data_IF_317060801120
#
_entry.id   IF_317060801120
#
_cell.length_a   1.000
_cell.length_b   1.000
_cell.length_c   1.000
_cell.angle_alpha   90.00
_cell.angle_beta   90.00
_cell.angle_gamma   90.00
#
_symmetry.space_group_name_H-M   'P 1'
#
loop_
_entity.id
_entity.type
_entity.pdbx_description
1 polymer ?
#
# COMPACT_ATOMS: atom_id res chain seq x y z
N UNK A 1 -12.20 44.85 -13.28
CA UNK A 1 -11.30 44.97 -12.38
C UNK A 1 -10.23 43.84 -11.75
N UNK A 2 -9.39 43.62 -11.84
CA UNK A 2 -8.68 42.44 -11.40
C UNK A 2 -8.56 41.56 -10.26
N UNK A 3 -8.82 40.42 -10.14
CA UNK A 3 -8.69 39.90 -8.91
C UNK A 3 -7.54 39.46 -8.76
N UNK A 4 -7.03 39.11 -7.36
CA UNK A 4 -5.97 38.62 -6.93
C UNK A 4 -5.88 37.04 -6.66
N UNK A 5 -4.89 36.07 -7.27
CA UNK A 5 -4.77 34.23 -6.50
C UNK A 5 -3.94 34.58 -5.78
N UNK A 6 -4.06 34.21 -3.70
CA UNK A 6 -3.43 33.60 -3.47
C UNK A 6 -3.20 32.57 -3.30
N UNK A 7 -2.01 31.79 -3.58
CA UNK A 7 -1.86 30.23 -3.37
C UNK A 7 -0.78 30.16 -2.15
N UNK A 8 -1.19 29.77 -1.53
CA UNK A 8 -0.54 29.52 -0.23
C UNK A 8 -0.06 27.89 0.05
N UNK A 9 1.25 27.86 -0.76
CA UNK A 9 2.13 26.50 -0.55
C UNK A 9 2.50 26.31 0.86
N UNK A 10 2.35 25.45 1.56
CA UNK A 10 2.49 25.46 2.80
C UNK A 10 3.54 24.08 2.37
N UNK A 11 5.38 24.49 1.94
CA UNK A 11 6.37 23.77 2.33
C UNK A 11 6.73 24.18 3.92
N UNK A 12 6.64 23.44 4.41
CA UNK A 12 7.28 23.30 5.73
C UNK A 12 8.90 22.63 5.98
N UNK A 13 9.79 23.31 5.02
CA UNK A 13 11.13 22.77 5.22
C UNK A 13 11.80 23.94 6.72
N UNK A 14 11.76 23.29 7.58
CA UNK A 14 12.95 23.70 8.36
C UNK A 14 14.10 23.73 8.77
N UNK A 15 15.25 24.24 8.21
CA UNK A 15 16.52 24.40 8.59
C UNK A 15 16.78 25.59 8.72
N UNK A 16 17.70 26.03 10.05
CA UNK A 16 18.55 26.58 10.47
C UNK A 16 19.89 25.76 12.05
N UNK A 17 20.63 25.67 11.17
CA UNK A 17 21.45 26.53 11.55
C UNK A 17 22.19 27.24 12.97
N UNK A 18 23.55 27.47 14.05
CA UNK A 18 24.56 27.52 13.23
C UNK A 18 25.07 26.72 14.63
N UNK A 19 26.66 26.31 14.88
CA UNK A 19 27.68 26.59 14.26
C UNK A 19 28.96 25.62 14.91
N UNK A 20 30.13 25.42 13.84
CA UNK A 20 31.31 24.82 14.85
C UNK A 20 32.88 24.82 14.01
N UNK A 21 33.80 25.33 14.12
CA UNK A 21 34.69 25.22 13.32
C UNK A 21 36.03 24.27 14.11
N UNK A 22 36.48 24.14 13.26
CA UNK A 22 37.65 22.93 13.26
C UNK A 22 38.53 22.67 12.15
N UNK A 23 39.80 23.61 12.07
CA UNK A 23 40.31 23.87 10.80
C UNK A 23 41.91 22.92 10.90
N UNK A 24 42.20 22.11 9.88
CA UNK A 24 43.61 21.77 9.77
C UNK A 24 44.17 21.82 8.25
N UNK A 25 45.54 22.04 8.13
CA UNK A 25 45.82 21.76 6.65
C UNK A 25 46.44 20.65 6.12
N UNK A 26 46.22 20.29 4.55
CA UNK A 26 47.52 19.64 3.20
C UNK A 26 47.29 18.10 3.87
N UNK A 27 47.10 17.22 2.92
CA UNK A 27 48.06 17.50 1.63
C UNK A 27 47.53 16.73 0.51
N UNK A 28 47.99 17.34 -0.89
CA UNK A 28 47.50 16.25 -1.95
C UNK A 28 48.43 14.97 -1.98
N UNK A 29 47.61 13.49 -2.81
CA UNK A 29 48.35 12.98 -3.80
C UNK A 29 48.08 11.90 -4.34
N UNK A 30 47.96 12.18 -6.12
CA UNK A 30 47.26 11.41 -7.12
C UNK A 30 47.71 10.24 -7.34
N UNK A 31 47.02 9.27 -6.78
CA UNK A 31 47.32 7.86 -7.52
C UNK A 31 46.55 6.84 -8.06
N UNK A 32 46.40 7.05 -9.43
CA UNK A 32 45.57 6.46 -10.26
C UNK A 32 45.72 4.72 -10.11
N UNK A 33 45.15 3.94 -10.30
CA UNK A 33 44.56 3.04 -10.08
C UNK A 33 43.46 1.66 -10.38
N UNK A 34 43.84 1.33 -11.47
CA UNK A 34 42.27 0.40 -12.29
C UNK A 34 42.94 -1.56 -12.07
N UNK A 35 41.12 -1.78 -10.78
CA UNK A 35 41.38 -3.07 -10.88
C UNK A 35 39.68 -3.23 -10.49
N UNK A 36 39.15 -3.65 -11.45
CA UNK A 36 39.08 -5.11 -12.12
C UNK A 36 38.31 -6.00 -11.39
N UNK A 37 37.17 -6.74 -11.50
CA UNK A 37 36.47 -7.46 -11.08
C UNK A 37 37.48 -9.00 -10.53
N UNK A 38 36.71 -9.45 -9.54
CA UNK A 38 37.16 -10.88 -8.87
C UNK A 38 35.90 -11.35 -9.03
N UNK A 39 35.63 -12.42 -9.64
CA UNK A 39 34.47 -13.50 -9.43
C UNK A 39 34.62 -14.64 -8.02
N UNK A 40 34.34 -14.23 -6.81
CA UNK A 40 34.70 -15.60 -6.03
C UNK A 40 33.40 -16.83 -6.03
N UNK A 41 34.25 -17.65 -6.92
CA UNK A 41 33.52 -19.34 -6.56
C UNK A 41 33.50 -20.04 -5.54
N UNK A 42 33.42 -20.51 -4.55
CA UNK A 42 33.21 -21.74 -3.99
C UNK A 42 32.47 -22.75 -3.85
N UNK A 43 33.36 -24.04 -4.14
CA UNK A 43 32.97 -25.12 -4.74
C UNK A 43 32.11 -26.20 -3.76
N UNK A 44 31.15 -26.96 -3.97
CA UNK A 44 30.72 -27.91 -2.79
C UNK A 44 30.25 -29.26 -3.44
N UNK A 45 30.31 -30.21 -2.77
CA UNK A 45 30.02 -31.75 -3.68
C UNK A 45 29.01 -31.84 -4.29
N UNK A 46 29.37 -32.57 -5.50
CA UNK A 46 27.76 -33.25 -6.37
C UNK A 46 27.42 -34.26 -5.91
N UNK A 47 26.04 -33.89 -5.49
CA UNK A 47 25.44 -35.52 -5.73
C UNK A 47 24.39 -35.26 -6.98
N UNK A 48 24.46 -36.22 -8.09
CA UNK A 48 23.84 -36.13 -9.02
C UNK A 48 22.82 -37.35 -9.23
N UNK A 49 21.49 -36.52 -8.77
CA UNK A 49 20.41 -37.75 -9.20
C UNK A 49 19.38 -37.22 -10.09
N UNK A 50 19.07 -37.79 -11.38
CA UNK A 50 17.89 -36.98 -11.58
C UNK A 50 17.44 -35.67 -12.14
N UNK A 51 18.15 -35.13 -13.24
CA UNK A 51 18.09 -33.59 -13.55
C UNK A 51 16.46 -33.63 -14.28
N UNK A 52 15.70 -33.75 -13.64
CA UNK A 52 14.02 -33.92 -14.49
C UNK A 52 13.77 -32.23 -15.41
N UNK A 53 14.13 -32.22 -16.49
CA UNK A 53 13.22 -30.98 -16.94
C UNK A 53 11.96 -30.86 -16.74
N UNK A 54 11.51 -30.31 -15.65
CA UNK A 54 9.89 -29.47 -15.68
C UNK A 54 9.40 -28.96 -17.08
N UNK A 55 9.29 -29.36 -17.85
CA UNK A 55 8.69 -28.79 -18.93
C UNK A 55 7.15 -28.24 -18.56
N UNK A 56 6.88 -28.18 -17.64
CA UNK A 56 5.47 -28.35 -17.20
C UNK A 56 5.10 -26.50 -17.14
N UNK A 57 4.18 -26.30 -17.83
CA UNK A 57 3.25 -24.84 -17.68
C UNK A 57 3.98 -24.58 -16.45
N UNK A 58 4.29 -23.70 -15.82
CA UNK A 58 4.14 -22.74 -14.35
C UNK A 58 2.56 -21.50 -13.82
N UNK A 59 2.25 -21.29 -15.10
CA UNK A 59 1.10 -20.55 -15.35
C UNK A 59 -0.13 -22.11 -16.01
N UNK A 60 -0.79 -21.53 -15.49
CA UNK A 60 -2.31 -22.69 -15.86
C UNK A 60 -3.46 -22.00 -15.92
N UNK A 61 -4.72 -22.26 -16.63
CA UNK A 61 -5.81 -21.96 -16.49
C UNK A 61 -6.55 -21.79 -15.31
N UNK A 62 -6.60 -22.84 -14.22
CA UNK A 62 -6.77 -22.90 -12.52
C UNK A 62 -6.11 -21.78 -12.00
N UNK A 63 -5.27 -21.49 -12.16
CA UNK A 63 -4.09 -19.89 -11.12
C UNK A 63 -4.47 -19.04 -11.96
N UNK A 64 -5.35 -18.99 -13.22
CA UNK A 64 -5.32 -17.70 -14.01
C UNK A 64 -6.70 -17.55 -14.25
N UNK A 65 -8.17 -18.33 -13.84
CA UNK A 65 -9.19 -18.33 -12.76
C UNK A 65 -9.37 -17.65 -11.22
N UNK A 66 -8.50 -18.31 -10.68
CA UNK A 66 -7.95 -17.88 -9.12
C UNK A 66 -7.76 -16.48 -9.40
N UNK A 67 -6.72 -15.93 -10.24
CA UNK A 67 -6.29 -14.80 -9.90
C UNK A 67 -7.30 -13.65 -10.87
N UNK A 68 -8.13 -13.91 -11.54
CA UNK A 68 -9.50 -13.14 -12.15
C UNK A 68 -10.72 -13.21 -10.91
N UNK A 69 -10.72 -14.44 -10.15
CA UNK A 69 -11.57 -14.18 -9.09
C UNK A 69 -11.06 -13.40 -7.96
N UNK A 70 -9.97 -13.15 -7.76
CA UNK A 70 -9.14 -12.54 -7.13
C UNK A 70 -9.17 -10.78 -6.95
N UNK A 71 -8.81 -10.50 -8.66
CA UNK A 71 -8.41 -9.11 -9.12
C UNK A 71 -10.25 -8.49 -8.73
N UNK A 72 -11.25 -9.42 -9.12
CA UNK A 72 -12.56 -8.97 -8.88
C UNK A 72 -12.70 -8.89 -7.70
N UNK A 73 -12.39 -9.49 -6.61
CA UNK A 73 -12.77 -8.88 -5.41
C UNK A 73 -12.01 -8.04 -4.42
N UNK A 74 -10.81 -7.92 -4.84
CA UNK A 74 -9.80 -7.13 -4.87
C UNK A 74 -10.07 -5.32 -5.03
N UNK A 75 -10.66 -5.30 -6.59
CA UNK A 75 -11.17 -4.18 -7.21
C UNK A 75 -12.51 -3.80 -7.10
N UNK A 76 -13.27 -4.42 -6.05
CA UNK A 76 -14.40 -4.56 -5.53
C UNK A 76 -13.94 -3.61 -3.97
N UNK A 77 -12.84 -4.26 -3.40
CA UNK A 77 -12.33 -3.29 -1.95
C UNK A 77 -11.73 -2.31 -2.46
N UNK A 78 -10.82 -1.98 -3.90
CA UNK A 78 -10.45 -0.93 -4.08
C UNK A 78 -11.25 0.78 -4.64
N UNK A 79 -12.78 0.03 -4.74
CA UNK A 79 -13.53 0.80 -5.85
C UNK A 79 -12.88 0.74 -7.12
N UNK A 80 -12.52 0.11 -8.02
CA UNK A 80 -11.72 0.16 -9.43
C UNK A 80 -12.45 -1.14 -10.06
N UNK A 81 -12.82 -0.88 -11.48
CA UNK A 81 -13.11 -1.96 -12.41
C UNK A 81 -12.12 -2.38 -12.90
N UNK A 82 -11.45 -3.33 -12.67
CA UNK A 82 -10.28 -4.24 -13.93
C UNK A 82 -10.72 -4.93 -15.18
N UNK A 83 -9.98 -4.60 -16.28
CA UNK A 83 -10.32 -5.26 -17.81
C UNK A 83 -9.08 -6.14 -17.83
N UNK A 84 -9.15 -7.31 -17.82
CA UNK A 84 -8.14 -8.42 -18.11
C UNK A 84 -8.19 -8.77 -19.49
N UNK A 85 -7.14 -8.69 -19.97
CA UNK A 85 -6.29 -9.38 -21.22
C UNK A 85 -6.91 -10.27 -21.80
N UNK A 86 -7.64 -9.93 -22.53
CA UNK A 86 -8.66 -11.76 -22.93
C UNK A 86 -7.48 -12.89 -24.12
N UNK A 87 -6.16 -12.75 -24.36
CA UNK A 87 -5.37 -13.32 -24.85
C UNK A 87 -5.01 -12.92 -26.05
N UNK A 88 -6.13 -12.08 -27.00
CA UNK A 88 -6.60 -11.79 -28.42
C UNK A 88 -6.21 -10.15 -28.46
N UNK A 89 -6.98 -9.65 -27.86
CA UNK A 89 -7.23 -8.25 -28.18
C UNK A 89 -6.59 -6.98 -27.10
N UNK A 90 -5.58 -6.62 -27.55
CA UNK A 90 -4.97 -5.43 -27.10
C UNK A 90 -5.61 -4.38 -25.96
N UNK A 91 -5.08 -4.52 -24.59
CA UNK A 91 -5.71 -3.46 -23.82
C UNK A 91 -5.29 -2.06 -24.10
N UNK A 92 -5.75 -1.16 -24.34
CA UNK A 92 -5.73 0.12 -24.84
C UNK A 92 -5.54 0.92 -23.37
N UNK A 93 -4.51 1.67 -22.57
CA UNK A 93 -5.05 2.52 -21.57
C UNK A 93 -5.31 4.34 -21.87
N UNK A 94 -5.73 4.80 -21.19
CA UNK A 94 -6.25 6.33 -21.66
C UNK A 94 -4.91 6.79 -21.47
N UNK A 95 -4.03 6.45 -21.19
CA UNK A 95 -2.47 7.17 -21.61
C UNK A 95 -1.95 7.08 -22.55
N UNK A 96 -2.32 5.89 -23.53
CA UNK A 96 -2.27 5.65 -25.19
C UNK A 96 -1.17 4.21 -24.73
N UNK A 97 -1.06 3.71 -24.31
CA UNK A 97 -0.36 2.24 -24.44
C UNK A 97 -1.14 1.35 -24.66
N UNK A 98 -0.41 0.22 -25.40
CA UNK A 98 -1.35 -0.78 -25.74
C UNK A 98 -0.39 -2.26 -25.17
N UNK A 99 -1.15 -2.62 -24.60
CA UNK A 99 -0.63 -4.11 -23.70
C UNK A 99 -1.09 -5.28 -24.59
N UNK A 100 -1.00 -6.15 -24.76
CA UNK A 100 0.59 -6.66 -24.60
C UNK A 100 2.29 -5.93 -25.37
N UNK A 101 1.31 -5.74 -26.76
CA UNK A 101 2.82 -5.52 -27.84
C UNK A 101 3.50 -3.96 -26.89
N UNK A 102 3.18 -3.56 -26.10
CA UNK A 102 4.16 -2.45 -25.93
C UNK A 102 5.12 -2.45 -24.99
N UNK A 103 5.00 -3.69 -24.31
CA UNK A 103 5.66 -4.33 -23.23
C UNK A 103 7.49 -4.64 -24.25
N UNK A 104 7.53 -5.01 -25.66
CA UNK A 104 9.03 -4.25 -26.44
C UNK A 104 9.82 -3.31 -25.94
N UNK A 105 8.97 -2.09 -25.55
CA UNK A 105 9.89 -1.28 -25.28
C UNK A 105 9.88 -0.87 -23.48
N UNK A 106 9.51 -1.83 -22.36
CA UNK A 106 8.89 -1.56 -21.49
C UNK A 106 10.77 -1.49 -20.72
N UNK A 107 10.34 -0.18 -19.82
CA UNK A 107 11.40 -0.81 -18.71
C UNK A 107 11.33 -0.89 -17.12
N UNK A 108 11.93 -1.54 -16.57
CA UNK A 108 11.43 -1.40 -14.88
C UNK A 108 12.44 -0.96 -14.05
N UNK A 109 11.87 -0.09 -13.54
CA UNK A 109 12.77 0.82 -12.68
C UNK A 109 13.75 2.04 -13.65
N UNK A 110 13.35 1.99 -14.42
CA UNK A 110 13.85 3.27 -15.72
C UNK A 110 15.10 2.15 -16.26
N UNK A 111 15.36 0.57 -16.05
CA UNK A 111 16.32 0.07 -16.87
C UNK A 111 15.50 -0.83 -17.97
N UNK A 112 16.06 -0.92 -19.18
CA UNK A 112 15.62 -2.00 -20.12
C UNK A 112 15.96 -3.50 -20.03
N UNK A 113 14.54 -3.77 -20.02
CA UNK A 113 14.01 -5.61 -19.75
C UNK A 113 13.87 -6.33 -20.94
N UNK A 114 13.84 -7.57 -21.10
CA UNK A 114 13.32 -8.24 -21.92
C UNK A 114 11.82 -8.90 -21.17
N UNK A 115 10.54 -7.77 -21.72
CA UNK A 115 9.41 -8.45 -21.05
C UNK A 115 8.47 -8.96 -21.95
N UNK A 116 7.77 -9.62 -21.82
CA UNK A 116 6.80 -10.21 -23.36
C UNK A 116 5.48 -11.33 -22.29
N UNK A 117 4.60 -11.39 -23.22
CA UNK A 117 3.57 -12.30 -22.74
C UNK A 117 3.74 -14.19 -22.92
N UNK A 118 3.75 -14.16 -22.23
CA UNK A 118 3.42 -15.90 -22.31
C UNK A 118 2.72 -16.76 -21.05
N UNK A 119 1.44 -16.97 -21.58
CA UNK A 119 0.24 -17.16 -20.94
C UNK A 119 0.93 -18.60 -20.20
N UNK A 120 1.89 -19.20 -20.27
CA UNK A 120 2.65 -20.57 -19.93
C UNK A 120 3.85 -19.85 -18.40
N UNK A 121 4.21 -19.12 -18.53
CA UNK A 121 5.49 -18.59 -17.72
C UNK A 121 6.59 -19.49 -17.78
N UNK A 122 6.61 -19.99 -18.97
CA UNK A 122 8.02 -20.51 -19.15
C UNK A 122 9.20 -20.08 -20.10
N UNK A 123 9.22 -18.83 -20.80
CA UNK A 123 9.88 -17.80 -21.48
C UNK A 123 10.93 -17.83 -20.94
N UNK A 124 11.82 -17.06 -22.00
CA UNK A 124 13.25 -16.52 -21.38
C UNK A 124 13.51 -15.40 -21.16
N UNK A 125 12.59 -14.33 -21.00
CA UNK A 125 12.46 -12.84 -20.61
C UNK A 125 12.84 -12.93 -19.02
N UNK A 126 13.49 -11.46 -18.92
CA UNK A 126 13.48 -11.55 -17.61
C UNK A 126 12.32 -11.16 -16.80
N UNK A 127 11.03 -10.96 -17.69
CA UNK A 127 9.33 -10.91 -17.03
C UNK A 127 8.52 -11.76 -17.71
N UNK A 128 8.00 -12.72 -17.80
CA UNK A 128 7.24 -12.98 -18.67
C UNK A 128 5.70 -13.28 -17.68
N UNK A 129 5.01 -12.33 -18.46
CA UNK A 129 3.79 -11.56 -18.62
C UNK A 129 2.99 -12.78 -18.45
N UNK A 130 2.44 -13.40 -17.61
CA UNK A 130 0.99 -15.00 -17.42
C UNK A 130 -0.27 -14.12 -17.17
N UNK A 131 -0.72 -12.54 -16.77
CA UNK A 131 -2.11 -12.54 -16.55
C UNK A 131 -1.44 -10.00 -16.77
N UNK A 132 -2.53 -9.71 -17.81
CA UNK A 132 -2.50 -7.63 -17.20
C UNK A 132 -4.01 -7.66 -16.99
N UNK A 133 -4.30 -6.78 -16.06
CA UNK A 133 -5.16 -5.82 -15.80
C UNK A 133 -5.47 -4.86 -16.12
N UNK A 134 -6.28 -3.83 -16.59
CA UNK A 134 -5.87 -2.07 -16.43
C UNK A 134 -7.52 -1.66 -16.11
N UNK A 135 -6.94 -0.80 -15.07
CA UNK A 135 -8.26 -0.07 -14.79
C UNK A 135 -7.75 1.69 -15.34
N UNK A 136 -8.45 2.59 -16.43
CA UNK A 136 -8.68 3.54 -16.33
C UNK A 136 -9.38 4.39 -15.78
N UNK A 137 -8.83 5.45 -14.92
CA UNK A 137 -8.98 6.53 -13.87
C UNK A 137 -10.05 7.51 -14.26
N UNK A 138 -11.20 8.03 -13.91
CA UNK A 138 -11.46 9.07 -14.76
C UNK A 138 -10.90 10.27 -15.14
N UNK A 139 -9.37 10.52 -14.36
CA UNK A 139 -8.39 11.38 -14.43
C UNK A 139 -7.82 11.30 -15.69
N UNK A 140 -7.98 10.90 -16.93
CA UNK A 140 -7.13 10.44 -17.84
C UNK A 140 -5.96 9.73 -17.94
N UNK A 141 -5.94 9.03 -16.29
CA UNK A 141 -4.74 8.20 -16.09
C UNK A 141 -5.23 7.09 -15.71
N UNK A 142 -3.78 5.66 -15.87
CA UNK A 142 -4.18 4.28 -15.56
C UNK A 142 -3.59 3.82 -14.70
N UNK A 143 -4.28 2.44 -13.97
CA UNK A 143 -3.30 1.62 -12.97
C UNK A 143 -3.43 0.39 -14.02
N UNK A 144 -2.21 0.08 -14.58
CA UNK A 144 -1.80 -1.19 -15.37
C UNK A 144 -1.24 -2.70 -14.26
N UNK A 145 -1.48 -3.43 -13.63
CA UNK A 145 -0.71 -4.48 -13.52
C UNK A 145 -0.36 -5.44 -14.58
N UNK A 146 0.64 -5.96 -14.46
CA UNK A 146 1.53 -7.22 -15.02
C UNK A 146 1.74 -8.22 -13.94
N UNK A 147 1.15 -9.36 -14.21
CA UNK A 147 1.17 -10.28 -13.23
C UNK A 147 2.76 -11.52 -13.70
N UNK A 148 3.58 -11.37 -13.39
CA UNK A 148 4.73 -12.03 -13.87
C UNK A 148 5.77 -13.27 -13.01
N UNK A 149 6.36 -13.88 -14.47
CA UNK A 149 7.70 -14.95 -13.61
C UNK A 149 8.52 -14.57 -14.24
N UNK A 150 9.38 -13.88 -13.29
CA UNK A 150 11.19 -13.32 -13.48
C UNK A 150 11.71 -14.75 -12.94
N UNK A 151 12.52 -15.31 -14.14
CA UNK A 151 13.17 -16.82 -13.47
C UNK A 151 12.79 -17.60 -12.74
N UNK A 152 10.90 -17.19 -13.15
CA UNK A 152 9.99 -18.70 -12.36
C UNK A 152 9.76 -18.29 -10.96
N UNK A 153 10.02 -16.83 -9.93
CA UNK A 153 9.17 -16.33 -9.29
C UNK A 153 7.80 -15.31 -9.32
N UNK A 154 6.86 -15.85 -8.46
CA UNK A 154 5.66 -14.58 -9.04
C UNK A 154 6.31 -13.20 -8.47
N UNK A 155 6.51 -12.26 -9.88
CA UNK A 155 6.55 -10.67 -9.38
C UNK A 155 5.21 -9.96 -10.16
N UNK A 156 4.70 -9.25 -8.79
CA UNK A 156 3.49 -7.93 -10.00
C UNK A 156 3.93 -6.86 -9.93
N UNK A 157 4.15 -6.74 -11.24
CA UNK A 157 4.49 -5.53 -11.42
C UNK A 157 3.44 -4.39 -11.80
N UNK A 158 3.82 -2.98 -11.96
CA UNK A 158 2.08 -1.94 -12.02
C UNK A 158 3.39 -0.84 -12.89
N UNK A 159 2.35 -0.52 -13.70
CA UNK A 159 2.80 1.20 -14.46
C UNK A 159 1.44 1.73 -14.33
N UNK A 160 1.55 3.14 -13.49
CA UNK A 160 0.67 4.11 -13.22
C UNK A 160 1.11 5.54 -13.85
N UNK A 161 1.88 5.47 -14.35
CA UNK A 161 2.47 6.85 -15.36
C UNK A 161 1.80 6.92 -16.88
N UNK A 162 2.74 7.97 -17.40
CA UNK A 162 2.61 8.48 -18.59
C UNK A 162 3.57 7.96 -19.68
N UNK A 163 3.98 6.96 -19.17
CA UNK A 163 5.06 6.14 -20.45
C UNK A 163 4.98 4.53 -20.02
N UNK A 164 6.16 3.86 -20.66
CA UNK A 164 6.47 2.94 -20.29
C UNK A 164 7.46 2.33 -19.35
N UNK A 165 7.62 3.25 -18.07
CA UNK A 165 8.25 2.23 -17.13
C UNK A 165 8.04 1.81 -15.83
N UNK A 166 7.38 0.62 -15.37
CA UNK A 166 6.76 -0.08 -14.38
C UNK A 166 8.16 -0.37 -12.96
N UNK A 167 7.10 -0.41 -11.89
CA UNK A 167 8.05 -0.95 -11.14
C UNK A 167 7.59 -2.27 -10.52
N UNK A 168 8.02 -2.77 -9.31
CA UNK A 168 7.00 -4.30 -8.14
C UNK A 168 6.28 -3.11 -7.65
N UNK A 169 4.82 -3.62 -7.67
CA UNK A 169 4.39 -2.65 -6.66
C UNK A 169 4.18 -2.69 -5.29
N UNK A 170 3.91 -1.77 -4.59
CA UNK A 170 4.15 -1.66 -3.03
C UNK A 170 3.21 -2.71 -2.86
N UNK A 171 1.65 -2.48 -2.93
CA UNK A 171 0.58 -3.27 -2.55
C UNK A 171 0.69 -5.22 -2.03
N UNK A 172 1.12 -5.06 -0.88
CA UNK A 172 1.23 -6.05 -0.31
C UNK A 172 -0.19 -7.14 -0.64
N UNK A 173 -1.18 -6.80 -0.63
CA UNK A 173 -2.18 -7.73 -0.80
C UNK A 173 -2.20 -8.67 -2.28
N UNK A 174 -1.72 -7.63 -3.52
CA UNK A 174 -1.59 -8.07 -5.15
C UNK A 174 -0.32 -9.60 -4.91
N UNK A 175 0.55 -9.10 -3.99
CA UNK A 175 2.15 -9.64 -4.06
C UNK A 175 1.62 -11.39 -3.71
N UNK A 176 1.14 -10.87 -2.19
CA UNK A 176 0.94 -11.98 -1.25
C UNK A 176 -0.65 -13.00 -1.79
N UNK A 177 -1.27 -12.53 -2.63
CA UNK A 177 -2.20 -13.32 -2.89
C UNK A 177 -1.51 -13.65 -4.32
N UNK A 178 -0.99 -13.11 -5.23
CA UNK A 178 0.00 -13.60 -6.34
C UNK A 178 0.25 -14.91 -6.04
N UNK A 179 1.66 -14.90 -5.27
CA UNK A 179 2.13 -15.61 -4.26
C UNK A 179 1.39 -17.05 -3.92
N UNK A 180 0.33 -16.53 -3.45
CA UNK A 180 -0.57 -17.52 -3.04
C UNK A 180 -1.19 -18.65 -4.35
N UNK A 181 -1.44 -17.68 -5.15
CA UNK A 181 -2.25 -18.56 -6.40
C UNK A 181 -1.00 -19.11 -7.05
N UNK A 182 0.24 -18.65 -7.22
CA UNK A 182 1.21 -19.47 -7.90
C UNK A 182 1.21 -20.71 -7.26
N UNK A 183 1.63 -20.88 -5.88
CA UNK A 183 1.65 -21.92 -4.94
C UNK A 183 0.23 -23.08 -4.78
N UNK A 184 -0.64 -22.78 -5.42
CA UNK A 184 -1.98 -22.87 -5.44
C UNK A 184 -2.93 -23.17 -3.61
N UNK A 185 -2.20 -21.84 -3.22
CA UNK A 185 -3.07 -21.96 -1.58
C UNK A 185 -4.04 -20.74 -2.12
N UNK A 186 -4.94 -20.62 -0.64
CA UNK A 186 -6.20 -19.86 -0.64
C UNK A 186 -5.56 -18.33 -0.68
N UNK A 187 -6.57 -17.44 -1.80
CA UNK A 187 -6.46 -16.09 -1.32
C UNK A 187 -7.35 -15.51 -0.28
N UNK A 188 -6.80 -14.55 0.16
CA UNK A 188 -7.14 -13.99 1.01
C UNK A 188 -7.29 -12.44 0.46
N UNK A 189 -8.58 -11.79 0.20
CA UNK A 189 -9.07 -10.43 0.24
C UNK A 189 -9.42 -9.86 1.86
N UNK A 190 -9.13 -8.71 2.20
CA UNK A 190 -9.80 -8.45 3.18
C UNK A 190 -10.89 -7.69 3.31
N UNK A 191 -11.81 -8.27 3.01
CA UNK A 191 -13.80 -7.57 2.64
C UNK A 191 -13.89 -6.91 3.70
N UNK A 192 -14.51 -5.93 3.70
CA UNK A 192 -15.22 -5.33 5.18
C UNK A 192 -16.34 -5.90 5.14
N UNK A 193 -16.90 -6.17 6.41
CA UNK A 193 -17.37 -7.00 7.14
C UNK A 193 -19.09 -6.79 7.59
N UNK A 194 -19.91 -6.29 6.70
CA UNK A 194 -21.07 -5.73 6.70
C UNK A 194 -21.88 -6.47 7.92
N UNK A 195 -22.34 -5.96 9.08
CA UNK A 195 -22.83 -6.67 10.33
C UNK A 195 -24.39 -7.68 9.79
N UNK A 196 -24.05 -8.83 10.25
CA UNK A 196 -25.71 -9.47 10.96
C UNK A 196 -24.85 -10.27 12.37
N UNK A 197 -25.84 -9.65 13.99
CA UNK A 197 -26.13 -9.63 14.66
C UNK A 197 -26.15 -11.54 15.49
N UNK A 198 -25.61 -11.31 16.33
CA UNK A 198 -25.83 -12.12 17.62
C UNK A 198 -24.98 -11.51 18.81
N UNK A 199 -24.91 -11.77 19.99
CA UNK A 199 -24.40 -10.85 21.10
C UNK A 199 -23.52 -11.45 22.13
N UNK A 200 -22.49 -11.09 22.85
CA UNK A 200 -22.07 -11.54 24.14
C UNK A 200 -20.72 -12.58 23.97
N UNK A 201 -19.70 -12.24 23.95
CA UNK A 201 -19.39 -11.90 25.65
C UNK A 201 -18.05 -11.00 25.50
N UNK A 202 -17.63 -10.44 26.42
CA UNK A 202 -16.44 -9.78 26.68
C UNK A 202 -15.45 -11.02 27.00
N UNK A 203 -14.21 -11.20 26.98
CA UNK A 203 -13.17 -11.96 27.00
C UNK A 203 -11.49 -11.22 26.79
N UNK A 204 -11.58 -10.60 27.62
CA UNK A 204 -9.73 -9.70 27.59
C UNK A 204 -8.76 -11.26 27.58
N UNK A 205 -8.27 -11.19 26.51
CA UNK A 205 -7.37 -12.23 26.36
C UNK A 205 -6.11 -11.93 25.62
N UNK A 206 -5.33 -11.30 26.17
CA UNK A 206 -3.62 -11.66 25.78
C UNK A 206 -3.42 -13.09 25.11
N UNK A 207 -3.94 -12.74 24.08
CA UNK A 207 -3.56 -14.00 23.24
C UNK A 207 -1.55 -13.54 23.51
N UNK A 208 -0.50 -14.84 23.30
CA UNK A 208 0.82 -14.18 23.39
C UNK A 208 1.22 -13.90 21.84
N UNK A 209 2.10 -13.28 22.43
CA UNK A 209 2.34 -12.27 20.98
C UNK A 209 3.34 -12.60 20.83
N UNK A 210 3.49 -13.61 19.51
CA UNK A 210 5.16 -13.77 18.40
C UNK A 210 5.29 -12.88 18.24
N UNK A 211 6.75 -12.84 18.76
CA UNK A 211 7.97 -11.97 18.26
C UNK A 211 8.16 -11.79 16.88
N UNK A 212 7.53 -10.90 16.41
CA UNK A 212 7.72 -10.78 15.04
C UNK A 212 8.91 -10.34 14.02
N UNK A 213 10.17 -9.94 15.21
CA UNK A 213 11.37 -8.84 15.31
C UNK A 213 11.17 -8.01 14.79
N UNK A 214 12.70 -7.19 14.86
CA UNK A 214 12.87 -5.39 14.55
C UNK A 214 11.76 -4.78 15.53
N UNK A 215 11.62 -5.18 16.84
CA UNK A 215 10.83 -4.76 17.56
C UNK A 215 9.69 -4.81 17.59
N UNK A 216 8.67 -5.46 16.95
CA UNK A 216 7.15 -5.49 16.77
C UNK A 216 6.79 -6.76 17.51
N UNK A 217 6.46 -6.17 18.91
CA UNK A 217 5.74 -6.88 19.59
C UNK A 217 4.46 -7.61 19.46
N UNK A 218 4.25 -8.14 18.36
CA UNK A 218 2.61 -8.24 17.91
C UNK A 218 1.93 -7.30 17.43
N UNK A 219 0.70 -7.43 16.62
CA UNK A 219 -0.02 -7.17 16.09
C UNK A 219 -0.79 -6.05 16.95
N UNK A 220 -1.12 -5.07 16.35
CA UNK A 220 -2.35 -4.18 17.34
C UNK A 220 -3.99 -4.54 16.94
N UNK A 221 -4.97 -5.03 17.46
CA UNK A 221 -6.09 -5.18 17.09
C UNK A 221 -6.90 -3.57 17.12
N UNK A 222 -7.43 -3.33 16.44
CA UNK A 222 -8.55 -2.60 15.44
C UNK A 222 -10.02 -3.14 16.72
N UNK A 223 -10.94 -1.99 17.28
CA UNK A 223 -11.88 -1.86 17.60
C UNK A 223 -13.02 -2.40 16.66
N UNK A 224 -13.76 -3.55 17.35
CA UNK A 224 -14.53 -4.17 15.74
C UNK A 224 -15.63 -3.14 15.05
N UNK A 225 -15.91 -2.23 15.98
CA UNK A 225 -16.93 -1.55 15.63
C UNK A 225 -16.42 -0.05 14.31
N UNK A 226 -15.17 0.21 14.56
CA UNK A 226 -14.38 0.27 13.75
C UNK A 226 -14.01 -0.21 12.15
N UNK A 227 -14.19 -1.08 12.36
CA UNK A 227 -13.96 -2.31 11.16
C UNK A 227 -14.78 -2.41 9.51
N UNK A 228 -14.43 -1.80 8.56
CA UNK A 228 -15.24 -1.68 7.62
C UNK A 228 -14.59 -0.91 6.52
N UNK A 229 -15.44 0.19 5.62
CA UNK A 229 -14.70 0.85 5.19
C UNK A 229 -15.94 2.41 5.02
N UNK A 230 -15.31 3.17 5.06
CA UNK A 230 -15.86 5.11 5.34
C UNK A 230 -15.47 5.70 4.49
N UNK A 231 -16.51 6.80 4.46
CA UNK A 231 -16.46 7.69 3.31
C UNK A 231 -16.21 9.06 4.34
N UNK A 232 -15.17 10.05 3.23
CA UNK A 232 -15.41 11.83 3.90
C UNK A 232 -15.34 12.45 2.64
N UNK A 233 -16.94 13.32 2.77
CA UNK A 233 -16.46 14.58 1.73
C UNK A 233 -15.93 15.62 1.68
N UNK A 234 -14.82 16.36 1.22
CA UNK A 234 -14.39 17.56 1.59
C UNK A 234 -14.45 18.71 0.19
N UNK A 235 -13.53 19.76 0.41
CA UNK A 235 -13.66 20.20 -1.03
C UNK A 235 -12.99 19.67 -2.44
N UNK A 236 -11.92 18.74 -1.67
CA UNK A 236 -10.73 18.18 -2.31
C UNK A 236 -11.65 16.82 -2.76
N UNK A 237 -12.53 16.52 -2.34
CA UNK A 237 -13.42 15.51 -3.25
C UNK A 237 -13.56 14.45 -1.90
N UNK A 238 -13.76 12.74 -2.24
CA UNK A 238 -14.35 12.12 -1.31
C UNK A 238 -13.12 11.49 -0.71
N UNK A 239 -12.67 11.29 0.67
CA UNK A 239 -11.61 10.45 0.76
C UNK A 239 -12.71 8.85 1.38
N UNK A 240 -11.96 7.91 0.74
CA UNK A 240 -12.34 6.26 1.81
C UNK A 240 -11.06 5.78 2.85
N UNK A 241 -11.92 5.27 3.82
CA UNK A 241 -11.03 5.13 5.00
C UNK A 241 -11.51 3.03 5.11
N UNK A 242 -10.75 2.20 5.13
CA UNK A 242 -10.61 1.15 4.70
C UNK A 242 -10.29 0.31 6.20
N UNK A 243 -10.55 0.17 7.06
CA UNK A 243 -10.11 -0.35 8.87
C UNK A 243 -10.37 -1.72 8.56
N UNK A 244 -9.30 -3.06 8.59
CA UNK A 244 -9.30 -4.33 8.77
C UNK A 244 -9.21 -4.61 10.32
N UNK A 245 -8.86 -5.45 10.46
CA UNK A 245 -8.32 -6.64 12.05
C UNK A 245 -6.65 -6.16 12.77
N UNK A 246 -5.89 -6.06 11.76
CA UNK A 246 -4.47 -5.20 12.06
C UNK A 246 -4.24 -4.19 11.28
N UNK A 247 -5.04 -3.83 10.17
CA UNK A 247 -4.47 -2.68 8.64
C UNK A 247 -5.66 -1.41 8.47
N UNK A 248 -4.81 0.06 8.47
CA UNK A 248 -5.68 0.98 8.08
C UNK A 248 -4.89 1.15 6.71
N UNK A 249 -6.07 1.68 5.72
CA UNK A 249 -5.63 2.45 4.55
C UNK A 249 -6.82 3.38 4.20
N UNK A 250 -5.93 4.85 3.85
CA UNK A 250 -6.63 6.10 3.84
C UNK A 250 -6.16 6.14 2.37
N UNK A 251 -6.93 6.78 1.73
CA UNK A 251 -7.26 6.89 0.39
C UNK A 251 -7.74 8.64 0.31
N UNK A 252 -7.09 9.21 -0.50
CA UNK A 252 -7.45 10.56 -1.35
C UNK A 252 -7.99 10.64 -2.72
N UNK A 253 -8.58 11.23 -2.45
CA UNK A 253 -9.99 11.98 -3.56
C UNK A 253 -9.24 11.71 -4.78
N UNK A 254 -7.87 11.40 -5.60
CA UNK A 254 -7.01 11.52 -6.51
C UNK A 254 -6.77 9.52 -6.01
N UNK A 255 -7.00 9.38 -5.52
CA UNK A 255 -6.83 8.17 -5.34
C UNK A 255 -5.09 7.37 -4.74
N UNK A 256 -4.76 8.33 -4.37
CA UNK A 256 -3.56 7.79 -3.23
C UNK A 256 -3.79 7.28 -2.42
N UNK A 257 -2.46 6.15 -1.83
CA UNK A 257 -3.06 5.44 -0.43
C UNK A 257 -2.38 5.21 0.59
N UNK A 258 -2.47 5.51 1.81
CA UNK A 258 -1.71 5.87 2.96
C UNK A 258 -1.88 4.10 3.73
N UNK A 259 -1.09 2.99 2.93
CA UNK A 259 -1.29 2.29 4.15
C UNK A 259 -0.36 2.51 5.28
N UNK A 260 -1.02 1.21 6.52
CA UNK A 260 -0.65 1.69 7.71
C UNK A 260 -0.67 -0.33 8.37
N UNK A 261 -0.15 -0.72 8.91
CA UNK A 261 0.33 -1.82 9.30
C UNK A 261 0.59 -1.53 10.82
N UNK A 262 -0.65 -2.35 12.16
CA UNK A 262 -0.58 -1.88 13.36
C UNK A 262 0.31 -2.86 13.83
N UNK A 263 1.67 -2.15 14.83
CA UNK A 263 2.39 -3.08 15.47
C UNK A 263 2.84 -2.36 16.95
N UNK A 264 2.51 -3.59 18.06
CA UNK A 264 3.02 -2.54 19.11
C UNK A 264 4.34 -3.06 19.10
N UNK A 265 4.99 -1.44 19.47
CA UNK A 265 6.22 -1.18 19.17
C UNK A 265 7.09 -1.65 20.46
N UNK A 266 8.35 -2.34 20.86
CA UNK A 266 8.61 -3.03 22.26
C UNK A 266 10.24 -1.98 22.24
N UNK A 267 10.77 -1.44 21.00
CA UNK A 267 11.93 -0.74 21.29
C UNK A 267 11.59 0.77 21.08
N UNK A 268 12.68 1.15 21.80
CA UNK A 268 13.22 2.74 21.67
C UNK A 268 13.32 2.89 20.56
N UNK A 269 12.68 4.40 19.83
CA UNK A 269 12.86 4.80 18.28
C UNK A 269 14.46 4.95 18.51
N UNK A 270 15.70 4.73 17.17
CA UNK A 270 16.81 5.42 17.45
C UNK A 270 16.81 6.71 17.24
N UNK A 271 18.00 7.04 17.67
CA UNK A 271 18.67 8.50 17.24
C UNK A 271 18.48 9.01 15.88
N UNK A 272 19.17 8.38 14.98
CA UNK A 272 19.81 7.96 14.05
C UNK A 272 19.28 6.58 12.88
N UNK A 273 18.39 7.11 11.86
CA UNK A 273 17.68 6.14 11.09
C UNK A 273 17.92 6.44 9.67
N UNK A 274 18.68 5.68 8.73
CA UNK A 274 18.69 5.94 6.96
C UNK A 274 17.61 6.26 6.82
N UNK A 275 17.37 6.82 5.61
CA UNK A 275 16.32 7.15 4.97
C UNK A 275 15.70 5.53 4.10
N UNK A 276 16.66 4.91 3.99
CA UNK A 276 16.43 3.53 3.30
C UNK A 276 15.34 2.27 4.31
N UNK A 277 15.91 2.71 5.03
CA UNK A 277 15.09 2.05 6.56
C UNK A 277 14.06 2.30 7.13
N UNK A 278 13.83 3.89 6.91
CA UNK A 278 12.18 4.62 6.94
C UNK A 278 11.73 4.37 5.74
N UNK A 279 12.22 4.23 4.26
CA UNK A 279 11.05 3.91 3.37
C UNK A 279 10.84 2.18 3.57
N UNK A 280 11.64 1.29 4.42
CA UNK A 280 11.36 -0.08 4.45
C UNK A 280 10.45 -0.39 5.36
N UNK A 281 10.06 0.60 6.17
CA UNK A 281 9.07 0.83 7.23
C UNK A 281 8.15 1.57 6.87
N UNK A 282 7.93 2.37 5.59
CA UNK A 282 6.48 3.25 5.68
C UNK A 282 5.46 3.16 6.11
N UNK A 283 5.06 1.64 6.07
CA UNK A 283 3.75 1.42 5.98
C UNK A 283 3.81 0.46 7.95
N UNK A 284 4.27 0.59 8.21
CA UNK A 284 4.62 0.07 9.91
C UNK A 284 4.83 1.33 10.99
N UNK A 285 2.97 1.51 11.12
CA UNK A 285 2.79 2.08 12.42
C UNK A 285 2.82 1.33 14.01
N UNK A 286 3.38 2.61 15.08
CA UNK A 286 3.62 2.12 16.26
C UNK A 286 2.20 2.88 16.59
N UNK A 287 1.03 1.56 17.39
CA UNK A 287 -0.53 1.44 17.26
C UNK A 287 -0.85 1.39 19.14
N UNK A 288 -1.23 1.78 19.20
CA UNK A 288 -2.43 1.31 20.75
C UNK A 288 -3.33 1.90 20.92
N UNK A 289 -4.67 1.02 21.49
CA UNK A 289 -6.30 1.70 21.65
C UNK A 289 -6.15 2.14 22.40
N UNK A 290 -7.20 3.24 22.27
CA UNK A 290 -7.37 4.65 23.25
C UNK A 290 -9.01 4.28 23.48
N UNK A 291 -9.27 3.16 25.41
CA UNK A 291 -10.06 2.80 25.71
C UNK A 291 -10.50 1.44 25.23
N UNK A 292 -12.13 1.52 24.41
CA UNK A 292 -12.38 0.49 23.46
C UNK A 292 -12.72 1.11 22.40
N UNK A 293 -12.65 1.77 22.22
CA UNK A 293 -13.55 2.66 21.00
C UNK A 293 -12.13 3.26 20.03
N UNK A 294 -12.09 3.83 20.43
CA UNK A 294 -10.67 3.63 19.33
C UNK A 294 -9.19 3.49 19.42
N UNK A 295 -8.30 4.59 18.40
CA UNK A 295 -7.11 3.81 18.07
C UNK A 295 -5.71 4.61 17.85
N UNK A 296 -4.69 5.06 18.81
CA UNK A 296 -4.04 5.52 18.17
C UNK A 296 -2.77 5.39 17.23
N UNK A 297 -2.18 6.19 15.99
CA UNK A 297 -1.12 5.41 15.61
C UNK A 297 0.03 6.39 15.57
N UNK A 298 1.00 6.28 15.10
CA UNK A 298 2.47 6.94 15.09
C UNK A 298 3.36 5.98 13.45
N UNK A 299 3.98 6.53 12.67
CA UNK A 299 5.15 6.46 12.04
C UNK A 299 6.50 5.64 12.64
N UNK A 300 6.96 4.14 12.29
CA UNK A 300 7.74 3.32 13.15
C UNK A 300 8.71 3.99 13.81
N UNK A 301 9.42 5.29 13.08
CA UNK A 301 10.41 5.88 13.62
C UNK A 301 10.02 7.38 13.65
N UNK A 302 8.79 7.80 14.32
CA UNK A 302 8.45 9.00 14.49
C UNK A 302 8.64 9.45 15.93
N UNK A 303 9.84 10.17 16.31
CA UNK A 303 10.41 10.73 17.10
C UNK A 303 9.35 11.44 17.67
N UNK A 304 8.45 12.50 16.88
CA UNK A 304 7.83 13.87 17.66
C UNK A 304 6.82 14.02 17.04
N UNK A 305 5.48 15.00 17.53
CA UNK A 305 4.02 14.92 17.06
C UNK A 305 3.29 14.39 17.39
N UNK A 306 2.01 14.83 17.15
CA UNK A 306 0.69 13.59 18.14
C UNK A 306 0.69 12.23 17.44
N UNK A 307 0.92 11.84 16.48
CA UNK A 307 0.52 11.07 15.05
C UNK A 307 -0.89 11.52 14.75
N UNK A 308 -1.48 9.98 14.28
CA UNK A 308 -2.95 10.21 14.26
C UNK A 308 -3.60 8.87 14.98
N UNK A 309 -5.28 9.66 15.30
CA UNK A 309 -6.27 9.25 16.10
C UNK A 309 -6.92 8.92 15.38
N UNK A 310 -8.09 7.43 15.97
CA UNK A 310 -9.54 7.06 15.49
C UNK A 310 -9.83 6.78 16.09
N UNK A 311 -11.30 7.27 16.38
CA UNK A 311 -12.30 6.88 17.10
C UNK A 311 -13.70 6.37 16.91
N UNK A 312 -14.48 5.43 17.51
CA UNK A 312 -16.15 5.32 16.65
C UNK A 312 -16.74 6.30 17.62
N UNK A 313 -17.93 6.98 17.04
CA UNK A 313 -19.09 7.81 16.94
C UNK A 313 -19.82 7.17 16.98
N UNK A 314 -21.40 8.21 17.49
CA UNK A 314 -22.10 7.57 17.19
C UNK A 314 -23.86 9.13 17.12
N UNK A 315 -23.71 9.25 15.80
CA UNK A 315 -24.77 10.45 15.36
C UNK A 315 -26.34 10.24 14.75
N UNK A 316 -27.06 11.09 15.21
CA UNK A 316 -28.40 10.99 14.83
C UNK A 316 -28.78 11.87 13.67
N UNK A 317 -28.66 11.41 12.11
CA UNK A 317 -29.02 11.70 11.27
C UNK A 317 -30.32 11.56 10.54
N UNK A 318 -30.86 11.98 10.56
CA UNK A 318 -32.47 12.26 10.12
C UNK A 318 -33.46 10.94 10.65
N UNK A 319 -32.81 11.28 11.96
CA UNK A 319 -33.80 10.22 12.85
C UNK A 319 -33.43 8.91 13.18
N UNK A 320 -31.84 8.92 12.36
CA UNK A 320 -31.47 7.45 12.00
C UNK A 320 -29.76 7.17 13.23
N UNK A 321 -29.76 6.27 14.31
CA UNK A 321 -28.45 6.10 14.41
C UNK A 321 -27.42 5.94 13.30
N UNK A 322 -26.40 6.73 13.17
CA UNK A 322 -25.18 6.50 12.11
C UNK A 322 -24.16 6.44 12.60
N UNK A 323 -23.60 5.22 12.94
CA UNK A 323 -21.96 4.72 13.19
C UNK A 323 -21.09 5.48 12.40
N UNK A 324 -20.20 6.41 13.40
CA UNK A 324 -18.95 7.23 12.29
C UNK A 324 -17.37 6.68 13.03
N UNK A 325 -16.88 6.89 11.65
CA UNK A 325 -15.35 7.08 12.13
C UNK A 325 -14.95 8.35 12.60
N UNK A 326 -14.53 9.18 13.45
CA UNK A 326 -13.70 10.21 13.63
C UNK A 326 -12.24 10.20 13.71
N UNK A 327 -12.03 10.62 12.87
CA UNK A 327 -10.28 10.77 12.38
C UNK A 327 -9.67 12.17 12.63
N UNK A 328 -8.64 11.97 13.30
CA UNK A 328 -7.36 13.36 13.58
C UNK A 328 -6.18 13.15 13.64
N UNK A 329 -5.39 14.52 13.41
CA UNK A 329 -3.91 14.34 13.38
C UNK A 329 -3.16 14.93 14.45
N UNK A 330 -2.84 15.09 15.43
CA UNK A 330 -2.17 16.00 16.19
C UNK A 330 -1.83 15.91 17.68
N UNK A 331 -1.29 16.45 18.54
CA UNK A 331 -1.42 16.19 20.27
C UNK A 331 -3.00 16.74 20.50
N UNK A 332 -3.85 17.08 20.42
CA UNK A 332 -4.87 17.90 20.62
C UNK A 332 -6.28 17.17 20.62
N UNK A 333 -5.91 15.85 20.38
CA UNK A 333 -7.03 14.98 19.67
C UNK A 333 -8.30 15.70 19.20
N UNK A 334 -8.13 16.66 18.51
CA UNK A 334 -9.26 17.28 17.47
C UNK A 334 -9.54 16.61 16.18
N UNK A 335 -10.92 16.22 15.88
CA UNK A 335 -11.28 16.00 14.61
C UNK A 335 -11.00 16.83 12.97
N UNK A 336 -9.73 16.01 12.29
CA UNK A 336 -9.97 16.46 10.98
C UNK A 336 -10.52 16.42 10.50
N UNK A 337 -11.38 15.31 10.13
CA UNK A 337 -12.21 14.25 9.00
C UNK A 337 -13.28 13.57 9.95
N UNK A 338 -14.82 13.31 9.70
CA UNK A 338 -15.68 12.67 10.12
C UNK A 338 -15.98 12.09 8.92
N UNK A 339 -15.49 10.49 9.01
CA UNK A 339 -15.63 9.27 7.82
C UNK A 339 -17.40 8.84 8.39
N UNK A 340 -18.64 8.53 7.26
CA UNK A 340 -19.65 7.62 7.39
C UNK A 340 -19.84 6.64 6.43
N UNK A 341 -20.66 5.62 6.73
CA UNK A 341 -20.69 4.58 6.08
C UNK A 341 -21.12 4.17 4.68
N UNK A 342 -21.17 5.23 4.05
CA UNK A 342 -21.49 5.09 2.87
C UNK A 342 -21.01 6.51 2.07
N UNK A 343 -21.12 6.26 0.74
CA UNK A 343 -20.93 7.31 -0.20
C UNK A 343 -22.22 8.88 -0.37
N UNK A 344 -22.63 8.17 -0.67
CA UNK A 344 -24.13 8.95 -0.55
C UNK A 344 -24.07 9.57 0.93
N UNK A 345 -24.28 8.97 1.74
CA UNK A 345 -24.57 9.50 3.62
C UNK A 345 -23.20 11.08 3.67
N UNK A 346 -21.63 10.52 3.32
CA UNK A 346 -20.57 11.73 2.96
C UNK A 346 -21.24 12.38 2.10
N UNK A 347 -22.10 12.29 0.76
CA UNK A 347 -22.10 13.57 -0.06
C UNK A 347 -23.22 14.46 0.44
N UNK A 348 -24.49 13.73 1.18
CA UNK A 348 -25.39 14.33 2.15
C UNK A 348 -24.94 15.02 3.39
N UNK A 349 -23.69 14.97 4.19
CA UNK A 349 -23.32 15.00 5.37
C UNK A 349 -21.94 15.98 4.93
N UNK A 350 -21.68 16.55 3.94
CA UNK A 350 -20.27 16.79 3.52
C UNK A 350 -19.78 18.49 4.34
N UNK A 351 -20.85 18.83 4.50
CA UNK A 351 -21.03 20.81 5.16
C UNK A 351 -21.15 20.53 6.72
N UNK A 352 -22.20 19.32 7.04
CA UNK A 352 -22.02 18.91 8.51
C UNK A 352 -21.27 19.07 9.38
N UNK A 353 -21.61 19.78 10.52
CA UNK A 353 -20.83 19.27 11.79
C UNK A 353 -22.08 19.36 12.91
N UNK A 354 -21.44 18.73 14.06
CA UNK A 354 -22.07 18.12 15.19
C UNK A 354 -21.59 18.64 16.28
N UNK A 355 -22.07 19.22 17.21
CA UNK A 355 -21.89 19.76 18.76
C UNK A 355 -21.40 19.34 19.73
N UNK A 356 -21.26 17.91 19.97
CA UNK A 356 -20.71 17.54 20.93
C UNK A 356 -19.01 16.76 20.08
N UNK A 357 -18.63 16.49 18.83
CA UNK A 357 -17.18 16.82 18.28
C UNK A 357 -16.56 18.08 17.98
N UNK A 358 -15.54 17.61 18.73
CA UNK A 358 -14.14 18.76 18.95
C UNK A 358 -13.33 18.79 17.12
N UNK A 359 -14.31 19.84 16.73
CA UNK A 359 -13.24 19.54 15.43
C UNK A 359 -12.31 20.67 15.45
N UNK A 360 -10.75 20.39 14.74
CA UNK A 360 -9.71 21.31 14.41
C UNK A 360 -10.20 22.77 13.94
N UNK A 361 -11.16 22.83 13.17
CA UNK A 361 -11.55 23.72 12.41
C UNK A 361 -12.76 23.83 12.16
#
# INVERSE_FOLDING_TARGET
>A
MKKLTIISSVILSSLLILTGCGSNSSKKSNVTSKVKVVKQSSSKKSQKGVAKKKSGSLWNNDKDSHLEDFMKQWGEVMNQTYTKYDGTNNIQTVSGMNYPQDFNSATVNGQNVSMAWDKKGTGKNDYNVVAIYNYNKPSSSSITYAFTLADGEPIVLVNEGSGNNWSETKNKSLKENFVNIFDGKATHVEKPKVSSSSSTKSSSSTKATEDLGEGRGGYVTTPEAMRGTWYSKGEDGMKKLVISEHEITLISADGETNHAVLYKRTNDIPSDVSESERQSKEEWKSAGNIGTNGISMRGWYQQQGGGEHFFTHEEEVDGQKVPLVLYGFGANDLTDYVYYPSEDLANQQSDAKYDDINYKF
#
